data_IF_097760117326
#
_entry.id   IF_097760117326
#
_cell.length_a   1.000
_cell.length_b   1.000
_cell.length_c   1.000
_cell.angle_alpha   90.00
_cell.angle_beta   90.00
_cell.angle_gamma   90.00
#
_symmetry.space_group_name_H-M   'P 1'
#
loop_
_entity.id
_entity.type
_entity.pdbx_description
1 polymer ?
#
# COMPACT_ATOMS: atom_id res chain seq x y z
N UNK A 1 50.21 -56.34 -22.97
CA UNK A 1 48.76 -56.52 -21.85
C UNK A 1 48.93 -55.72 -21.20
N UNK A 2 50.24 -55.42 -20.26
CA UNK A 2 49.90 -54.51 -18.77
C UNK A 2 49.68 -52.89 -19.66
N UNK A 3 50.19 -52.98 -20.96
CA UNK A 3 50.14 -51.61 -21.16
C UNK A 3 48.26 -51.04 -21.11
N UNK A 4 47.71 -51.97 -21.78
CA UNK A 4 46.73 -52.17 -22.03
C UNK A 4 45.75 -52.34 -20.62
N UNK A 5 46.40 -52.82 -19.55
CA UNK A 5 45.44 -53.04 -18.26
C UNK A 5 45.61 -51.47 -17.99
N UNK A 6 46.85 -51.00 -17.83
CA UNK A 6 47.15 -49.73 -17.15
C UNK A 6 45.70 -48.24 -17.51
N UNK A 7 45.60 -48.24 -19.15
CA UNK A 7 44.75 -47.64 -20.28
C UNK A 7 43.13 -47.72 -19.54
N UNK A 8 42.96 -48.82 -19.32
CA UNK A 8 41.69 -49.17 -18.99
C UNK A 8 41.45 -49.14 -17.69
N UNK A 9 42.53 -48.95 -16.68
CA UNK A 9 42.72 -49.00 -15.44
C UNK A 9 42.47 -47.36 -14.84
N UNK A 10 42.84 -46.47 -15.75
CA UNK A 10 43.01 -45.00 -16.06
C UNK A 10 41.34 -44.47 -16.42
N UNK A 11 40.69 -45.06 -17.15
CA UNK A 11 39.68 -44.85 -17.97
C UNK A 11 38.84 -45.51 -16.32
N UNK A 12 38.64 -45.93 -16.03
CA UNK A 12 37.69 -46.26 -14.68
C UNK A 12 37.54 -45.05 -13.48
N UNK A 13 39.45 -44.49 -13.57
CA UNK A 13 39.43 -43.30 -12.83
C UNK A 13 38.71 -42.09 -12.77
N UNK A 14 38.38 -41.77 -13.98
CA UNK A 14 38.02 -40.69 -14.72
C UNK A 14 36.87 -40.43 -14.29
N UNK A 15 36.36 -41.78 -14.66
CA UNK A 15 34.57 -41.59 -14.49
C UNK A 15 33.92 -41.65 -12.60
N UNK A 16 34.78 -41.96 -12.07
CA UNK A 16 34.33 -41.87 -10.54
C UNK A 16 34.41 -40.21 -9.67
N UNK A 17 34.60 -39.56 -10.60
CA UNK A 17 34.70 -37.90 -9.95
C UNK A 17 33.98 -36.86 -11.12
N UNK A 18 33.11 -37.23 -11.23
CA UNK A 18 31.91 -36.75 -11.84
C UNK A 18 30.96 -36.05 -11.30
N UNK A 19 30.76 -36.64 -10.25
CA UNK A 19 29.51 -36.31 -9.20
C UNK A 19 29.73 -35.13 -8.20
N UNK A 20 29.28 -33.91 -9.00
CA UNK A 20 29.26 -32.76 -7.89
C UNK A 20 28.28 -32.56 -8.14
N UNK A 21 26.43 -32.88 -8.06
CA UNK A 21 25.45 -32.11 -7.75
C UNK A 21 25.51 -31.11 -6.54
N UNK A 22 25.52 -29.62 -7.47
CA UNK A 22 25.60 -27.95 -6.88
C UNK A 22 24.11 -28.38 -5.99
N UNK A 23 24.24 -28.40 -4.65
CA UNK A 23 22.78 -28.53 -3.71
C UNK A 23 22.68 -27.34 -3.63
N UNK A 24 21.68 -26.75 -5.10
CA UNK A 24 21.05 -25.24 -4.85
C UNK A 24 20.05 -25.68 -3.35
N UNK A 25 20.41 -24.61 -2.60
CA UNK A 25 20.06 -24.45 -1.44
C UNK A 25 18.19 -24.38 -1.74
N UNK A 26 17.22 -24.86 -1.42
CA UNK A 26 15.68 -25.03 -1.71
C UNK A 26 15.61 -23.41 -0.84
N UNK A 27 15.06 -22.51 -1.79
CA UNK A 27 14.49 -20.82 -1.74
C UNK A 27 13.77 -21.29 0.03
N UNK A 28 14.22 -20.52 0.56
CA UNK A 28 13.10 -20.40 1.58
C UNK A 28 11.82 -19.52 1.56
N UNK A 29 11.10 -20.81 1.75
CA UNK A 29 9.65 -20.29 2.01
C UNK A 29 8.99 -19.13 2.38
N UNK A 30 8.60 -18.10 1.98
CA UNK A 30 8.25 -17.09 2.29
C UNK A 30 6.81 -17.69 2.09
N UNK A 31 5.85 -17.04 3.63
CA UNK A 31 4.37 -17.19 3.32
C UNK A 31 3.97 -15.81 2.46
N UNK A 32 3.21 -16.68 1.69
CA UNK A 32 2.70 -16.04 0.06
C UNK A 32 1.16 -15.80 1.22
N UNK A 33 0.98 -14.03 1.33
CA UNK A 33 0.14 -13.78 2.11
C UNK A 33 -0.99 -13.29 0.49
N UNK A 34 -2.36 -14.11 0.92
CA UNK A 34 -3.85 -13.68 0.04
C UNK A 34 -4.58 -12.94 1.16
N UNK A 35 -4.91 -12.46 -0.02
CA UNK A 35 -6.63 -11.80 1.25
C UNK A 35 -7.52 -11.82 0.56
N UNK A 36 -8.56 -11.81 0.76
CA UNK A 36 -10.27 -12.36 0.25
C UNK A 36 -10.45 -11.23 -0.78
N UNK A 37 -10.79 -11.54 -1.78
CA UNK A 37 -11.74 -10.50 -2.29
C UNK A 37 -12.42 -9.18 -2.02
N UNK A 38 -11.70 -8.10 -2.29
CA UNK A 38 -12.79 -6.74 -1.74
C UNK A 38 -14.24 -6.56 -1.72
N UNK A 39 -14.83 -6.57 -0.87
CA UNK A 39 -16.59 -6.08 -0.58
C UNK A 39 -16.60 -5.22 -0.15
N UNK A 40 -17.14 -3.96 -0.64
CA UNK A 40 -17.91 -2.52 0.20
C UNK A 40 -18.79 -2.22 0.80
N UNK A 41 -18.88 -1.31 1.88
CA UNK A 41 -19.88 -1.05 2.16
C UNK A 41 -20.48 0.83 2.16
N UNK A 42 -21.11 0.87 2.00
CA UNK A 42 -21.16 2.78 2.48
C UNK A 42 -21.25 3.36 3.74
N UNK A 43 -20.41 4.22 3.80
CA UNK A 43 -20.35 4.75 4.92
C UNK A 43 -20.98 6.24 5.50
N UNK A 44 -22.33 6.01 5.34
CA UNK A 44 -22.93 7.66 5.74
C UNK A 44 -23.65 7.90 7.00
N UNK A 45 -23.40 7.42 8.17
CA UNK A 45 -23.07 7.10 9.59
C UNK A 45 -22.41 8.10 10.28
N UNK A 46 -21.62 9.05 9.69
CA UNK A 46 -20.66 9.68 10.38
C UNK A 46 -21.15 10.75 10.73
N UNK A 47 -21.54 10.86 12.18
CA UNK A 47 -22.38 11.92 13.15
C UNK A 47 -21.60 13.43 12.70
N UNK A 48 -22.41 14.10 11.89
CA UNK A 48 -21.85 15.83 11.63
C UNK A 48 -21.02 15.72 11.31
N UNK A 49 -20.67 14.84 9.97
CA UNK A 49 -19.44 14.94 8.93
C UNK A 49 -20.01 15.08 7.46
N UNK A 50 -19.50 15.94 7.06
CA UNK A 50 -19.86 16.63 5.37
C UNK A 50 -19.58 15.72 4.15
N UNK A 51 -19.22 14.55 4.62
CA UNK A 51 -18.84 13.63 3.29
C UNK A 51 -19.03 12.05 3.76
N UNK A 52 -19.18 11.17 2.71
CA UNK A 52 -19.21 9.61 2.68
C UNK A 52 -18.65 9.01 1.58
N UNK A 53 -18.08 7.85 1.98
CA UNK A 53 -17.22 7.19 1.10
C UNK A 53 -17.85 5.88 1.29
N UNK A 54 -17.00 4.45 0.69
CA UNK A 54 -17.38 3.39 0.78
C UNK A 54 -15.87 3.01 1.06
N UNK A 55 -16.05 1.72 2.24
CA UNK A 55 -14.92 1.07 3.07
C UNK A 55 -14.91 -0.37 3.12
N UNK A 56 -13.85 -0.90 2.92
CA UNK A 56 -13.82 -2.61 2.77
C UNK A 56 -14.75 -3.39 3.96
N UNK A 57 -15.13 -4.37 3.83
CA UNK A 57 -15.95 -5.02 4.60
C UNK A 57 -14.83 -5.92 5.42
N UNK A 58 -14.00 -5.84 5.70
CA UNK A 58 -12.46 -6.23 6.20
C UNK A 58 -11.76 -5.38 6.93
N UNK A 59 -12.71 -4.06 6.83
CA UNK A 59 -12.28 -2.91 7.89
C UNK A 59 -13.07 -2.99 8.97
N UNK A 60 -12.25 -1.83 9.99
CA UNK A 60 -12.53 -1.95 11.05
C UNK A 60 -12.87 -0.30 11.22
N UNK A 61 -13.77 0.57 11.72
CA UNK A 61 -13.58 2.25 11.51
C UNK A 61 -13.65 2.74 13.01
N UNK A 62 -12.65 3.37 13.52
CA UNK A 62 -12.74 3.64 14.46
C UNK A 62 -12.59 5.74 14.40
N UNK A 63 -13.36 5.93 15.11
CA UNK A 63 -14.01 7.72 15.11
C UNK A 63 -13.38 8.04 15.93
N UNK A 64 -12.53 9.66 15.70
CA UNK A 64 -12.13 10.52 16.44
C UNK A 64 -13.32 11.03 17.42
N UNK A 65 -13.46 11.06 18.75
CA UNK A 65 -14.47 12.03 19.50
C UNK A 65 -14.52 13.36 18.80
N UNK A 66 -15.84 13.68 18.34
CA UNK A 66 -15.40 15.66 18.34
C UNK A 66 -14.64 15.83 17.11
N UNK A 67 -14.22 15.06 16.19
CA UNK A 67 -14.07 15.69 14.95
C UNK A 67 -14.51 14.36 13.52
N UNK A 68 -13.98 14.62 12.41
CA UNK A 68 -14.65 13.81 11.15
C UNK A 68 -13.17 13.07 10.78
N UNK A 69 -12.27 13.08 11.61
CA UNK A 69 -11.10 12.01 11.22
C UNK A 69 -11.73 10.85 11.68
N UNK A 70 -11.69 9.62 10.60
CA UNK A 70 -11.58 8.33 10.77
C UNK A 70 -10.55 7.30 10.44
N UNK A 71 -10.07 6.61 11.81
CA UNK A 71 -9.19 5.85 11.20
C UNK A 71 -9.72 3.98 10.74
N UNK A 72 -9.19 3.92 9.73
CA UNK A 72 -9.68 2.62 9.09
C UNK A 72 -8.61 1.53 9.19
N UNK A 73 -9.23 0.61 10.08
CA UNK A 73 -7.65 -0.27 10.57
C UNK A 73 -8.36 -1.67 9.82
N UNK A 74 -7.37 -2.33 8.99
CA UNK A 74 -6.96 -3.46 8.63
C UNK A 74 -6.64 -4.66 9.81
N UNK A 75 -6.88 -5.14 10.23
CA UNK A 75 -6.12 -6.05 11.74
C UNK A 75 -5.17 -7.37 10.64
N UNK A 76 -5.82 -7.79 9.70
CA UNK A 76 -5.26 -8.23 8.94
C UNK A 76 -4.43 -8.51 8.29
N UNK A 77 -4.33 -7.27 8.14
CA UNK A 77 -2.73 -6.38 7.41
C UNK A 77 -1.47 -5.80 8.16
N UNK A 78 -2.54 -6.04 9.44
CA UNK A 78 -1.66 -4.65 10.52
C UNK A 78 -1.46 -3.44 10.13
N UNK A 79 -2.54 -2.61 9.51
CA UNK A 79 -2.10 -1.73 8.77
C UNK A 79 -3.66 -0.76 9.50
N UNK A 80 -3.16 0.82 9.04
CA UNK A 80 -4.63 1.37 9.26
C UNK A 80 -4.40 2.98 8.19
N UNK A 81 -6.06 3.16 7.18
CA UNK A 81 -5.70 4.30 6.98
C UNK A 81 -6.11 4.90 7.58
N UNK A 82 -5.82 6.23 7.76
CA UNK A 82 -5.70 7.39 8.47
C UNK A 82 -6.82 8.34 7.00
N UNK A 83 -7.81 8.85 7.94
CA UNK A 83 -8.47 9.72 7.21
C UNK A 83 -8.83 11.19 8.05
N UNK A 84 -8.24 11.82 7.58
CA UNK A 84 -8.24 13.84 8.19
C UNK A 84 -9.44 14.32 7.18
N UNK A 85 -9.82 14.79 8.00
CA UNK A 85 -10.93 16.37 7.81
C UNK A 85 -10.54 17.83 7.79
N UNK A 86 -10.50 18.76 6.90
CA UNK A 86 -10.52 19.99 7.10
C UNK A 86 -11.24 21.08 6.56
N UNK A 87 -11.83 21.77 6.78
CA UNK A 87 -12.53 23.00 6.63
C UNK A 87 -11.42 23.52 5.42
N UNK A 88 -11.90 24.16 4.37
CA UNK A 88 -11.08 25.44 3.90
C UNK A 88 -11.97 26.83 3.91
N UNK A 89 -11.41 27.29 4.50
CA UNK A 89 -11.80 28.75 4.82
C UNK A 89 -11.14 29.70 4.15
N UNK A 90 -10.27 29.93 3.32
CA UNK A 90 -9.40 30.62 2.08
C UNK A 90 -7.59 30.03 2.61
N UNK A 91 -7.45 28.96 2.98
CA UNK A 91 -6.55 28.50 3.04
C UNK A 91 -6.56 27.20 2.17
N UNK A 92 -6.89 26.81 1.28
CA UNK A 92 -7.01 25.49 -0.17
C UNK A 92 -5.09 25.56 -0.17
N UNK A 93 -4.39 26.57 -0.76
CA UNK A 93 -2.72 26.62 -1.18
C UNK A 93 -2.56 26.00 -0.02
N UNK A 94 -2.82 25.92 1.03
CA UNK A 94 -1.85 25.64 2.35
C UNK A 94 -1.80 24.30 2.46
N UNK A 95 -3.52 23.55 2.62
CA UNK A 95 -3.78 22.69 2.70
C UNK A 95 -3.03 21.46 1.87
N UNK A 96 -3.28 21.68 -0.34
CA UNK A 96 -2.37 21.35 -0.79
C UNK A 96 -0.93 21.23 -0.50
N UNK A 97 -0.47 22.20 -0.11
CA UNK A 97 1.14 22.34 -0.23
C UNK A 97 1.42 21.15 1.45
N UNK A 98 0.82 21.26 2.12
CA UNK A 98 1.12 20.88 3.64
C UNK A 98 0.22 19.42 3.51
N UNK A 99 -0.39 18.52 2.71
CA UNK A 99 -0.28 17.32 1.83
C UNK A 99 0.59 16.70 1.41
N UNK A 100 1.20 17.67 0.06
CA UNK A 100 1.89 17.70 -0.86
C UNK A 100 3.38 17.09 -0.10
N UNK A 101 4.20 17.86 0.99
CA UNK A 101 5.08 18.12 1.63
C UNK A 101 5.04 16.96 2.46
N UNK A 102 4.07 16.69 3.42
CA UNK A 102 3.79 15.17 4.01
C UNK A 102 3.98 14.14 3.19
N UNK A 103 3.39 13.61 1.99
CA UNK A 103 3.96 13.19 1.14
C UNK A 103 5.07 12.56 0.96
N UNK A 104 6.13 14.06 0.48
CA UNK A 104 7.37 14.25 0.12
C UNK A 104 8.25 13.97 1.28
N UNK A 105 8.27 14.01 2.57
CA UNK A 105 8.72 14.17 3.88
C UNK A 105 8.75 12.39 4.43
N UNK A 106 7.82 11.82 4.14
CA UNK A 106 7.59 10.37 4.38
C UNK A 106 8.12 9.38 3.59
N UNK A 107 8.67 9.91 2.23
CA UNK A 107 9.06 9.07 0.87
C UNK A 107 11.12 9.12 1.19
N UNK A 108 11.47 9.78 2.24
CA UNK A 108 13.14 9.55 2.18
C UNK A 108 13.48 8.22 1.73
N UNK A 109 13.34 6.83 2.34
CA UNK A 109 13.52 6.21 1.85
C UNK A 109 12.71 5.19 0.74
N UNK A 110 11.73 5.79 -0.28
CA UNK A 110 11.10 5.29 -1.38
C UNK A 110 12.14 5.66 -2.54
N UNK A 111 11.74 4.00 -3.66
CA UNK A 111 12.54 4.23 -4.35
C UNK A 111 11.49 4.87 -5.33
N UNK A 112 10.60 5.34 -5.86
CA UNK A 112 9.43 6.14 -6.48
C UNK A 112 8.47 6.17 -6.24
N UNK A 113 8.19 7.85 -6.18
CA UNK A 113 6.73 8.03 -6.22
C UNK A 113 5.93 8.25 -7.53
N UNK A 114 4.63 7.95 -7.75
CA UNK A 114 3.92 7.92 -8.84
C UNK A 114 2.76 8.81 -8.43
N UNK A 115 2.48 9.89 -8.84
CA UNK A 115 1.28 10.64 -8.65
C UNK A 115 0.09 10.96 -9.63
N UNK A 116 -1.51 10.66 -9.62
CA UNK A 116 -2.15 10.22 -10.31
C UNK A 116 -3.03 11.86 -9.92
N UNK A 117 -3.85 12.48 -10.95
CA UNK A 117 -4.47 13.38 -10.54
C UNK A 117 -6.26 12.43 -10.61
N UNK A 118 -6.72 13.18 -9.80
CA UNK A 118 -7.90 13.14 -9.90
C UNK A 118 -9.23 13.57 -9.98
N UNK A 119 -9.84 13.81 -10.84
CA UNK A 119 -11.05 14.45 -10.85
C UNK A 119 -12.34 13.90 -11.63
N UNK A 120 -13.31 14.32 -10.46
CA UNK A 120 -15.08 13.74 -10.65
C UNK A 120 -15.99 15.05 -10.98
N UNK A 121 -16.01 15.97 -12.07
CA UNK A 121 -17.07 17.28 -12.05
C UNK A 121 -18.40 16.71 -11.88
N UNK A 122 -18.91 14.79 -12.02
CA UNK A 122 -20.25 14.65 -11.30
C UNK A 122 -20.25 14.49 -9.83
N UNK A 123 -19.34 14.71 -9.32
CA UNK A 123 -19.44 14.28 -7.74
C UNK A 123 -18.38 15.92 -6.94
N UNK A 124 -17.83 16.64 -7.55
CA UNK A 124 -17.37 17.94 -7.62
C UNK A 124 -15.91 17.36 -6.60
N UNK A 125 -14.94 16.12 -6.72
CA UNK A 125 -14.17 15.56 -5.76
C UNK A 125 -12.91 15.96 -7.38
N UNK A 126 -12.25 16.53 -6.49
CA UNK A 126 -10.83 16.93 -6.80
C UNK A 126 -9.91 16.83 -6.52
N UNK A 127 -8.66 15.45 -6.76
CA UNK A 127 -7.37 15.45 -5.74
C UNK A 127 -6.10 14.83 -6.42
N UNK A 128 -5.39 14.52 -5.95
CA UNK A 128 -4.27 13.95 -6.57
C UNK A 128 -4.41 12.50 -5.53
N UNK A 129 -3.75 11.35 -5.97
CA UNK A 129 -3.52 9.89 -5.36
C UNK A 129 -1.67 9.77 -5.61
N UNK A 130 -0.91 9.14 -4.62
CA UNK A 130 0.30 9.04 -4.30
C UNK A 130 0.74 7.66 -4.57
N UNK A 131 1.36 7.15 -5.07
CA UNK A 131 1.66 5.58 -5.09
C UNK A 131 3.22 6.05 -4.22
N UNK A 132 3.74 5.06 -3.55
CA UNK A 132 5.20 4.96 -3.46
C UNK A 132 5.61 3.61 -2.76
N UNK A 133 6.76 3.53 -3.94
CA UNK A 133 6.96 1.98 -4.49
C UNK A 133 8.48 2.23 -3.30
N UNK A 134 8.99 1.18 -3.19
CA UNK A 134 10.01 0.65 -1.97
C UNK A 134 9.30 0.47 -0.65
N UNK A 135 10.69 0.80 0.54
CA UNK A 135 10.58 0.87 1.82
C UNK A 135 10.08 2.21 2.42
N UNK A 136 9.04 2.66 2.11
CA UNK A 136 8.51 3.83 2.66
C UNK A 136 6.75 3.21 3.84
N UNK A 137 7.24 4.44 4.93
CA UNK A 137 6.53 3.95 5.67
C UNK A 137 5.02 3.87 5.45
N UNK A 138 4.75 4.82 4.29
CA UNK A 138 3.13 4.63 3.54
C UNK A 138 3.20 4.50 2.11
N UNK A 139 2.74 3.57 1.54
CA UNK A 139 2.44 2.69 0.44
C UNK A 139 1.65 4.03 -0.37
N UNK A 140 0.65 4.38 -0.02
CA UNK A 140 -0.58 5.07 -0.12
C UNK A 140 -1.38 6.59 -0.09
N UNK A 141 -1.40 7.57 -0.77
CA UNK A 141 -1.93 8.39 -0.33
C UNK A 141 -2.67 9.41 -0.70
N UNK A 142 -3.39 10.19 -0.49
CA UNK A 142 -4.29 10.55 -1.48
C UNK A 142 -4.59 12.28 -0.41
N UNK A 143 -4.82 12.98 -0.83
CA UNK A 143 -5.97 14.30 -1.02
C UNK A 143 -6.94 14.39 -2.00
N UNK A 144 -8.35 14.86 -1.37
CA UNK A 144 -9.64 15.30 -1.91
C UNK A 144 -10.10 16.35 -1.59
N UNK A 145 -10.34 17.31 -2.50
CA UNK A 145 -11.17 18.47 -1.70
C UNK A 145 -12.73 19.16 -3.28
N UNK A 146 -13.76 19.90 -2.56
CA UNK A 146 -14.51 20.40 -3.45
C UNK A 146 -13.78 21.56 -4.33
N UNK A 147 -12.82 22.33 -3.82
CA UNK A 147 -11.68 23.38 -4.25
C UNK A 147 -12.40 24.92 -3.34
N UNK A 148 -13.49 24.23 -2.14
CA UNK A 148 -14.24 25.98 -1.88
C UNK A 148 -14.58 25.77 -0.21
N UNK A 149 -14.99 24.06 0.20
CA UNK A 149 -15.13 24.23 1.39
C UNK A 149 -14.79 22.80 1.94
N UNK A 150 -14.66 21.80 1.53
CA UNK A 150 -14.00 20.79 2.09
C UNK A 150 -12.38 20.05 1.99
N UNK A 151 -11.99 19.77 2.71
CA UNK A 151 -10.63 19.26 2.20
C UNK A 151 -10.26 17.50 2.85
N UNK A 152 -10.12 16.60 2.06
CA UNK A 152 -9.60 15.42 3.07
C UNK A 152 -8.53 14.95 2.37
N UNK A 153 -7.31 14.15 3.32
CA UNK A 153 -6.97 13.70 3.33
C UNK A 153 -6.32 12.16 3.58
N UNK A 154 -6.12 11.61 2.84
CA UNK A 154 -5.97 9.85 3.68
C UNK A 154 -4.71 9.03 3.28
N UNK A 155 -4.15 8.90 4.47
CA UNK A 155 -2.42 7.66 4.09
C UNK A 155 -2.94 6.91 5.23
N UNK A 156 -2.36 5.60 3.91
CA UNK A 156 -2.21 3.92 5.13
C UNK A 156 -0.50 3.89 5.56
N UNK A 157 -0.67 3.24 6.98
CA UNK A 157 0.53 3.01 7.82
C UNK A 157 0.27 1.70 7.97
N UNK A 158 1.79 0.85 7.79
CA UNK A 158 1.46 -0.52 8.49
C UNK A 158 2.43 -0.29 10.14
N UNK A 159 1.49 -0.99 10.83
CA UNK A 159 2.25 -1.02 12.54
C UNK A 159 3.36 -1.85 12.41
N UNK A 160 3.87 -2.66 11.32
CA UNK A 160 5.17 -3.05 11.77
C UNK A 160 6.38 -2.25 10.83
N UNK A 161 7.70 -2.45 11.52
CA UNK A 161 8.73 -2.16 10.88
C UNK A 161 8.53 -2.92 9.16
N UNK A 162 8.54 -2.26 8.31
CA UNK A 162 8.60 -2.61 7.17
C UNK A 162 9.97 -3.53 6.62
N UNK A 163 9.36 -5.02 6.42
CA UNK A 163 10.38 -5.49 5.17
C UNK A 163 9.71 -5.71 3.83
N UNK A 164 9.94 -4.86 2.67
CA UNK A 164 9.48 -4.81 1.44
C UNK A 164 8.41 -6.00 0.79
N UNK A 165 9.39 -6.92 1.11
CA UNK A 165 8.77 -8.48 0.32
C UNK A 165 7.79 -9.00 1.02
N UNK A 166 7.74 -8.56 2.17
CA UNK A 166 6.53 -9.57 3.39
C UNK A 166 5.41 -8.27 3.20
N UNK A 167 5.63 -7.11 3.31
CA UNK A 167 4.23 -6.30 2.87
C UNK A 167 3.79 -6.25 1.54
N UNK A 168 4.60 -6.17 0.75
CA UNK A 168 3.72 -6.37 -0.56
C UNK A 168 2.95 -6.50 -0.99
N UNK A 169 2.00 -7.61 -0.57
CA UNK A 169 0.52 -8.04 -1.20
C UNK A 169 -0.32 -7.37 -0.20
N UNK A 170 -0.26 -6.92 1.29
CA UNK A 170 -0.93 -6.18 1.98
C UNK A 170 -0.99 -4.54 1.34
N UNK A 171 0.23 -4.18 1.22
CA UNK A 171 0.07 -3.16 0.36
C UNK A 171 -0.82 -2.85 -0.98
N UNK A 172 -0.26 -3.82 -1.92
CA UNK A 172 -1.21 -3.71 -3.24
C UNK A 172 -2.51 -4.01 -3.10
N UNK A 173 -3.07 -4.81 -1.61
CA UNK A 173 -4.35 -4.61 -1.32
C UNK A 173 -4.88 -3.43 -1.20
N UNK A 174 -4.36 -2.67 0.27
CA UNK A 174 -4.49 -1.43 0.47
C UNK A 174 -4.63 -0.34 -0.19
N UNK A 175 -3.33 -0.10 -1.37
CA UNK A 175 -3.63 0.63 -2.76
C UNK A 175 -5.13 0.96 -3.16
N UNK A 176 -5.56 -0.27 -3.04
CA UNK A 176 -6.82 -0.30 -4.14
C UNK A 176 -8.05 0.10 -3.37
N UNK A 177 -7.99 -0.24 -2.11
CA UNK A 177 -8.79 0.27 -1.23
C UNK A 177 -8.55 1.59 -0.61
N UNK A 178 -7.53 2.08 -0.44
CA UNK A 178 -7.08 3.88 -0.95
C UNK A 178 -7.70 4.18 -1.77
N UNK A 179 -7.26 3.99 -2.98
CA UNK A 179 -8.29 4.47 -4.60
C UNK A 179 -9.33 4.33 -4.38
N UNK A 180 -10.01 3.65 -4.05
CA UNK A 180 -11.65 2.85 -3.67
C UNK A 180 -12.55 4.28 -2.64
N UNK A 181 -11.61 4.84 -1.79
CA UNK A 181 -12.21 5.54 -0.64
C UNK A 181 -12.20 6.71 -1.33
N UNK A 182 -10.88 7.02 -2.01
CA UNK A 182 -11.55 8.47 -2.70
C UNK A 182 -12.02 8.43 -4.05
N UNK A 183 -12.43 7.38 -4.75
CA UNK A 183 -13.10 7.53 -5.79
C UNK A 183 -14.60 7.65 -5.18
N UNK A 184 -14.98 6.87 -4.50
CA UNK A 184 -16.20 6.92 -3.88
C UNK A 184 -16.71 7.76 -2.68
N UNK A 185 -15.63 9.05 -2.56
CA UNK A 185 -16.25 9.90 -1.91
C UNK A 185 -17.36 11.09 -2.62
N UNK A 186 -18.23 11.48 -1.23
CA UNK A 186 -19.12 12.10 -1.90
C UNK A 186 -19.07 13.33 -0.37
N UNK A 187 -19.41 15.00 -1.37
CA UNK A 187 -19.63 15.81 -0.13
C UNK A 187 -21.43 15.64 -0.32
N UNK A 188 -21.69 16.34 0.95
CA UNK A 188 -22.96 16.47 1.79
C UNK A 188 -23.30 17.81 1.43
#
# INVERSE_FOLDING_TARGET
>A
MKKLIYSLLSSVVLLLVACGTDILPKPKGVLRLEYPQASYQKVTELPNCPFTFEVNTLSELKYKPHSCDVNIEYPAMKATVYLTYKNVNGNIRQLLSDAQKFTYDHTIKADNIASTVFMNDTTKVYGMFYQVYGNAASQAQFYATDSVRHFISGSVYFRVVPNYDSVQPASNYLEKDVRRIMESLRWK
#
